data_IF_120578968328
#
_entry.id   IF_120578968328
#
_cell.length_a   1.000
_cell.length_b   1.000
_cell.length_c   1.000
_cell.angle_alpha   90.00
_cell.angle_beta   90.00
_cell.angle_gamma   90.00
#
_symmetry.space_group_name_H-M   'P 1'
#
loop_
_entity.id
_entity.type
_entity.pdbx_description
1 polymer ?
#
# COMPACT_ATOMS: atom_id res chain seq x y z
N UNK A 1 6.55 -23.38 -5.18
CA UNK A 1 6.78 -22.20 -5.64
C UNK A 1 5.97 -20.92 -5.05
N UNK A 2 6.53 -19.39 -4.88
CA UNK A 2 5.36 -18.40 -4.63
C UNK A 2 4.55 -17.80 -6.11
N UNK A 3 4.03 -17.76 -5.59
CA UNK A 3 2.92 -17.11 -7.11
C UNK A 3 3.55 -15.74 -7.31
N UNK A 4 4.12 -15.49 -8.52
CA UNK A 4 4.55 -14.33 -9.40
C UNK A 4 4.06 -13.50 -9.08
N UNK A 5 2.61 -13.47 -8.87
CA UNK A 5 1.52 -12.05 -9.11
C UNK A 5 1.67 -11.73 -7.76
N UNK A 6 2.38 -12.26 -6.85
CA UNK A 6 2.41 -11.73 -4.87
C UNK A 6 3.86 -11.55 -5.02
N UNK A 7 4.54 -11.83 -5.30
CA UNK A 7 6.33 -11.98 -5.00
C UNK A 7 6.65 -10.80 -5.42
N UNK A 8 6.95 -9.89 -4.63
CA UNK A 8 7.71 -8.44 -4.33
C UNK A 8 9.43 -8.91 -5.30
N UNK A 9 9.68 -8.42 -6.15
CA UNK A 9 10.93 -8.10 -6.44
C UNK A 9 11.69 -7.27 -5.75
N UNK A 10 11.41 -5.80 -6.00
CA UNK A 10 11.66 -4.97 -5.38
C UNK A 10 10.68 -3.80 -4.23
N UNK A 11 10.69 -3.49 -3.16
CA UNK A 11 9.94 -2.25 -2.56
C UNK A 11 10.72 -1.08 -2.52
N UNK A 12 10.16 -0.39 -3.07
CA UNK A 12 11.02 1.33 -2.54
C UNK A 12 10.15 2.28 -2.96
N UNK A 13 10.52 3.96 -2.79
CA UNK A 13 10.06 5.02 -3.49
C UNK A 13 10.58 4.95 -4.77
N UNK A 14 9.02 5.68 -5.64
CA UNK A 14 9.53 6.20 -6.62
C UNK A 14 10.55 6.73 -7.08
N UNK A 15 10.73 7.21 -8.31
CA UNK A 15 11.69 8.43 -8.44
C UNK A 15 11.71 9.68 -7.84
N UNK A 16 10.91 10.19 -7.57
CA UNK A 16 10.22 11.56 -6.58
C UNK A 16 10.22 11.21 -5.61
N UNK A 17 10.31 9.83 -4.54
CA UNK A 17 10.05 9.59 -3.40
C UNK A 17 8.72 10.64 -2.78
N UNK A 18 7.52 10.28 -3.63
CA UNK A 18 5.83 10.69 -3.60
C UNK A 18 5.25 9.58 -3.60
N UNK A 19 5.81 8.39 -4.07
CA UNK A 19 4.86 7.08 -4.23
C UNK A 19 5.62 5.66 -3.62
N UNK A 20 5.22 4.62 -2.97
CA UNK A 20 5.66 3.48 -2.88
C UNK A 20 5.29 2.69 -4.01
N UNK A 21 6.41 2.17 -5.12
CA UNK A 21 6.70 1.41 -5.76
C UNK A 21 6.92 0.02 -5.16
N UNK A 22 6.47 -0.97 -5.63
CA UNK A 22 6.47 -2.05 -6.03
C UNK A 22 6.93 -3.05 -7.73
N UNK A 23 7.63 -3.90 -7.59
CA UNK A 23 7.95 -4.82 -8.44
C UNK A 23 7.95 -6.11 -8.31
N UNK A 24 6.72 -6.57 -9.29
CA UNK A 24 6.56 -8.13 -8.75
C UNK A 24 7.22 -9.04 -10.00
N UNK A 25 7.23 -10.20 -9.60
CA UNK A 25 7.98 -10.91 -10.52
C UNK A 25 6.67 -11.69 -11.24
N UNK A 26 5.79 -11.46 -11.28
CA UNK A 26 5.20 -11.40 -12.76
C UNK A 26 5.02 -10.05 -13.87
N UNK A 27 6.36 -9.32 -13.47
CA UNK A 27 6.58 -7.93 -14.26
C UNK A 27 5.53 -7.18 -14.03
N UNK A 28 4.64 -6.92 -13.62
CA UNK A 28 3.71 -5.58 -13.08
C UNK A 28 4.16 -4.99 -12.38
N UNK A 29 4.09 -3.32 -11.99
CA UNK A 29 4.75 -2.53 -11.46
C UNK A 29 3.04 -1.96 -10.86
N UNK A 30 3.36 -1.94 -9.45
CA UNK A 30 2.01 -1.55 -8.45
C UNK A 30 3.31 -0.06 -7.92
N UNK A 31 2.18 1.41 -7.86
CA UNK A 31 2.40 2.44 -7.48
C UNK A 31 1.16 3.09 -6.36
N UNK A 32 1.69 3.19 -5.04
CA UNK A 32 0.88 4.05 -3.90
C UNK A 32 1.44 4.76 -3.68
N UNK A 33 0.30 5.87 -3.32
CA UNK A 33 0.43 6.96 -2.67
C UNK A 33 0.33 6.82 -1.02
N UNK A 34 1.16 7.30 -0.16
CA UNK A 34 1.33 6.54 1.22
C UNK A 34 -0.03 7.25 2.32
N UNK A 35 -0.89 8.28 1.71
CA UNK A 35 -1.81 8.37 2.39
C UNK A 35 -3.05 7.20 2.12
N UNK A 36 -2.87 6.99 0.92
CA UNK A 36 -3.94 5.99 0.17
C UNK A 36 -3.81 4.37 0.79
N UNK A 37 -2.23 4.42 1.11
CA UNK A 37 -2.10 3.26 2.04
C UNK A 37 -2.79 3.12 2.98
N UNK A 38 -2.47 4.00 3.87
CA UNK A 38 -2.89 4.14 4.87
C UNK A 38 -3.69 4.02 5.20
N UNK A 39 -5.07 4.93 4.72
CA UNK A 39 -6.66 4.99 4.59
C UNK A 39 -6.71 3.70 4.24
N UNK A 40 -5.91 2.67 3.68
CA UNK A 40 -6.47 1.17 3.02
C UNK A 40 -6.24 0.14 4.18
N UNK A 41 -5.73 0.67 5.62
CA UNK A 41 -4.78 0.03 6.41
C UNK A 41 -6.20 -1.27 6.82
N UNK A 42 -5.96 -2.12 6.52
CA UNK A 42 -6.77 -3.45 6.48
C UNK A 42 -6.70 -4.16 8.82
N UNK A 43 -6.17 -3.28 9.45
CA UNK A 43 -6.07 -3.38 10.68
C UNK A 43 -7.56 -3.60 11.76
N UNK A 44 -7.69 -4.17 12.55
CA UNK A 44 -8.91 -4.01 13.56
C UNK A 44 -9.05 -2.66 14.21
N UNK A 45 -7.92 -1.66 14.19
CA UNK A 45 -8.02 -0.32 14.59
C UNK A 45 -8.64 0.57 13.50
N UNK A 46 -8.68 -0.31 12.18
CA UNK A 46 -8.86 0.82 11.01
C UNK A 46 -10.34 -0.09 10.50
N UNK A 47 -10.44 -1.05 10.82
CA UNK A 47 -11.48 -1.93 10.03
C UNK A 47 -12.19 -2.73 11.38
N UNK A 48 -13.61 -2.48 11.41
CA UNK A 48 -14.45 -3.08 12.44
C UNK A 48 -14.21 -4.87 11.66
N UNK A 49 -13.74 -5.50 12.88
CA UNK A 49 -13.80 -7.06 12.65
C UNK A 49 -15.18 -7.97 12.48
N UNK A 50 -16.37 -7.49 12.80
CA UNK A 50 -17.33 -7.84 12.85
C UNK A 50 -17.93 -7.94 11.46
N UNK A 51 -18.23 -6.46 11.14
CA UNK A 51 -18.90 -5.98 9.79
C UNK A 51 -18.36 -6.17 8.92
N UNK A 52 -16.72 -5.60 8.86
CA UNK A 52 -15.41 -5.61 8.21
C UNK A 52 -15.50 -4.01 7.03
N UNK A 53 -16.49 -3.65 7.93
CA UNK A 53 -16.86 -2.32 7.68
C UNK A 53 -15.25 -0.75 8.10
N UNK A 54 -15.13 -0.32 7.37
CA UNK A 54 -13.83 0.43 7.73
C UNK A 54 -14.62 1.61 8.66
N UNK A 55 -13.82 1.75 9.73
CA UNK A 55 -14.42 3.06 10.59
C UNK A 55 -12.97 4.11 10.64
N UNK A 56 -12.16 4.10 10.13
CA UNK A 56 -11.17 4.54 9.80
C UNK A 56 -11.71 6.13 8.44
N UNK A 57 -12.27 7.11 9.59
CA UNK A 57 -12.14 8.14 8.31
C UNK A 57 -10.79 8.64 8.11
N UNK A 58 -11.63 8.78 6.70
CA UNK A 58 -10.19 9.31 5.87
C UNK A 58 -9.41 11.07 6.11
N UNK A 59 -10.63 11.53 6.67
CA UNK A 59 -10.63 13.34 7.68
C UNK A 59 -9.25 13.07 8.23
N UNK A 60 -9.70 12.18 9.27
CA UNK A 60 -8.24 11.48 10.48
C UNK A 60 -6.75 11.52 9.98
N UNK A 61 -6.78 10.61 8.59
CA UNK A 61 -5.41 10.75 8.35
C UNK A 61 -4.77 12.07 7.57
N UNK A 62 -3.69 12.26 8.24
CA UNK A 62 -2.83 13.44 7.86
C UNK A 62 -2.45 13.10 6.04
N UNK A 63 -2.65 14.97 5.62
CA UNK A 63 -2.22 14.99 4.25
C UNK A 63 -0.83 14.60 3.80
N UNK A 64 0.16 14.74 4.59
CA UNK A 64 1.85 14.36 4.44
C UNK A 64 1.94 13.49 5.63
N UNK A 65 0.97 12.32 5.60
CA UNK A 65 1.61 11.15 6.31
C UNK A 65 2.22 10.26 5.12
N UNK A 66 3.54 9.42 5.85
CA UNK A 66 4.74 8.96 5.26
C UNK A 66 4.77 8.10 5.93
N UNK A 67 5.49 6.83 5.51
CA UNK A 67 6.07 5.63 6.06
C UNK A 67 7.16 6.09 6.63
N UNK A 68 7.73 5.51 8.11
CA UNK A 68 8.68 6.03 8.78
C UNK A 68 9.61 4.39 8.44
N UNK A 69 8.84 3.73 8.00
CA UNK A 69 9.88 2.33 7.72
C UNK A 69 8.74 1.15 7.21
N UNK A 70 9.62 0.43 6.41
CA UNK A 70 8.84 -0.42 5.96
C UNK A 70 9.26 -1.90 6.25
N UNK A 71 8.88 -3.16 6.87
CA UNK A 71 9.01 -4.40 7.19
C UNK A 71 8.03 -5.28 6.07
N UNK A 72 9.13 -6.53 5.92
CA UNK A 72 8.53 -7.89 5.71
C UNK A 72 7.65 -8.57 6.52
N UNK A 73 6.55 -9.06 6.53
CA UNK A 73 6.08 -9.64 7.34
C UNK A 73 6.21 -11.39 6.58
N UNK A 74 7.40 -11.96 7.21
CA UNK A 74 7.46 -13.28 6.43
C UNK A 74 7.53 -13.36 5.08
N UNK A 75 7.05 -13.95 3.90
CA UNK A 75 6.87 -14.08 2.70
C UNK A 75 5.60 -13.85 1.81
N UNK A 76 4.62 -13.04 2.53
CA UNK A 76 3.11 -12.69 2.73
C UNK A 76 2.66 -11.39 2.86
N UNK A 77 3.35 -10.33 3.38
CA UNK A 77 2.72 -9.37 3.45
C UNK A 77 3.98 -8.36 3.55
N UNK A 78 3.69 -6.97 3.96
CA UNK A 78 4.47 -5.34 4.30
C UNK A 78 3.85 -5.17 5.55
N UNK A 79 4.58 -4.50 6.56
CA UNK A 79 4.07 -3.75 7.79
C UNK A 79 4.71 -2.12 7.13
N UNK A 80 3.91 -1.34 7.82
CA UNK A 80 4.24 -0.05 7.77
C UNK A 80 4.40 0.82 9.61
N UNK A 81 5.74 1.32 9.44
CA UNK A 81 5.39 2.21 10.65
C UNK A 81 5.18 3.58 10.26
N UNK A 82 4.32 4.21 10.66
CA UNK A 82 3.61 5.53 9.92
C UNK A 82 3.79 6.39 10.72
N UNK A 83 4.14 7.54 10.05
CA UNK A 83 4.00 8.90 10.66
C UNK A 83 3.53 9.70 11.69
N UNK A 84 2.26 9.10 12.13
CA UNK A 84 0.93 9.27 12.99
C UNK A 84 1.22 8.38 14.01
N UNK A 85 2.51 7.69 14.26
CA UNK A 85 2.43 6.40 15.10
C UNK A 85 2.03 5.04 14.68
N UNK A 86 0.79 5.04 13.76
CA UNK A 86 0.35 3.97 13.39
C UNK A 86 1.79 2.64 12.72
N UNK A 87 1.22 1.30 13.68
CA UNK A 87 1.84 0.45 12.62
C UNK A 87 1.79 -1.03 13.41
N UNK A 88 0.15 -1.26 13.10
CA UNK A 88 -0.27 -2.57 13.15
C UNK A 88 -0.84 -2.84 12.21
N UNK A 89 -0.70 -2.38 11.00
CA UNK A 89 -1.28 -2.60 9.89
C UNK A 89 -0.16 -3.84 8.85
N UNK A 90 -1.25 -5.10 8.97
CA UNK A 90 -0.60 -6.25 7.83
C UNK A 90 -1.03 -6.07 6.22
N UNK A 91 -0.54 -5.50 5.59
CA UNK A 91 -0.71 -5.78 3.95
C UNK A 91 -0.44 -6.86 2.90
N UNK A 92 -1.20 -7.73 3.08
CA UNK A 92 -1.20 -9.06 2.45
C UNK A 92 -0.47 -8.89 1.25
N UNK A 93 0.16 -8.84 0.45
CA UNK A 93 0.77 -8.65 -1.20
C UNK A 93 -0.51 -8.92 -1.96
N UNK A 94 -1.53 -10.02 -1.76
CA UNK A 94 -2.74 -10.45 -2.61
C UNK A 94 -3.61 -8.94 -2.57
N UNK A 95 -3.35 -8.58 -1.07
CA UNK A 95 -4.35 -7.33 -0.85
C UNK A 95 -3.76 -5.64 -1.38
N UNK A 96 -2.19 -5.91 -1.49
CA UNK A 96 -1.88 -4.90 -2.20
C UNK A 96 -1.97 -4.76 -3.73
N UNK A 97 -2.18 -5.95 -4.15
CA UNK A 97 -2.54 -6.19 -5.77
C UNK A 97 -4.04 -5.89 -5.95
N UNK A 98 -4.99 -6.49 -5.28
CA UNK A 98 -6.19 -5.75 -5.28
C UNK A 98 -6.54 -4.42 -5.07
N UNK A 99 -5.21 -3.24 -4.58
CA UNK A 99 -5.81 -1.88 -3.85
C UNK A 99 -4.92 -1.14 -5.71
N UNK A 100 -4.52 -1.68 -6.06
CA UNK A 100 -3.80 -1.61 -7.18
C UNK A 100 -4.67 -1.34 -8.48
N UNK A 101 -5.24 -2.38 -8.12
CA UNK A 101 -6.35 -2.91 -9.44
C UNK A 101 -7.46 -1.81 -8.96
N UNK A 102 -7.88 -1.48 -8.06
CA UNK A 102 -8.95 -0.73 -7.82
C UNK A 102 -9.19 0.68 -7.65
N UNK A 103 -7.73 0.93 -7.87
CA UNK A 103 -7.59 2.52 -7.49
C UNK A 103 -7.85 3.38 -8.47
N UNK A 104 -8.60 4.62 -8.82
CA UNK A 104 -8.97 5.09 -10.20
C UNK A 104 -7.36 5.83 -10.37
N UNK A 105 -6.85 5.64 -11.68
CA UNK A 105 -5.41 5.86 -11.69
C UNK A 105 -4.96 7.37 -11.84
N UNK A 106 -4.94 8.13 -11.12
CA UNK A 106 -3.87 9.26 -11.61
C UNK A 106 -2.56 8.66 -11.60
N UNK A 107 -2.42 8.72 -13.10
CA UNK A 107 -0.81 8.06 -13.49
C UNK A 107 -1.11 7.56 -15.04
N UNK A 108 -1.76 8.04 -15.54
CA UNK A 108 -2.06 8.40 -17.34
C UNK A 108 -1.44 9.56 -17.79
N UNK A 109 -0.28 9.96 -17.71
CA UNK A 109 0.22 11.29 -18.80
C UNK A 109 0.41 10.84 -20.03
N UNK A 110 -0.15 11.48 -21.20
CA UNK A 110 -0.08 10.53 -22.38
C UNK A 110 1.57 11.45 -22.91
N UNK A 111 1.97 10.57 -23.54
CA UNK A 111 3.15 11.47 -24.30
C UNK A 111 2.70 12.18 -25.27
N UNK A 112 2.95 13.66 -24.61
CA UNK A 112 3.20 14.58 -25.23
C UNK A 112 3.98 14.46 -26.75
N UNK A 113 3.27 14.56 -27.39
CA UNK A 113 4.16 14.90 -29.32
C UNK A 113 4.84 15.73 -29.69
#
# INVERSE_FOLDING_TARGET
MADPRWTPLEVAPNADASRLRIRWADGAVSEYPPRHLRIACPCAGCVDELTGRRILREEHVPRDIHPLAIHYVGRYALRFDWSDGHGTGIFPFEYLRKLDAGAPGEGSSPPGG
#
